data_IF_472743550765
#
_entry.id   IF_472743550765
#
_cell.length_a   1.000
_cell.length_b   1.000
_cell.length_c   1.000
_cell.angle_alpha   90.00
_cell.angle_beta   90.00
_cell.angle_gamma   90.00
#
_symmetry.space_group_name_H-M   'P 1'
#
loop_
_entity.id
_entity.type
_entity.pdbx_description
1 polymer ?
#
# COMPACT_ATOMS: atom_id res chain seq x y z
N UNK A 1 3.81 0.99 -11.94
CA UNK A 1 2.06 0.99 -12.54
C UNK A 1 2.61 0.34 -13.79
N UNK A 2 1.48 -0.71 -13.72
CA UNK A 2 1.83 -1.33 -15.30
C UNK A 2 0.50 -0.18 -16.50
N UNK A 3 1.36 -0.53 -17.84
CA UNK A 3 0.19 0.11 -19.26
C UNK A 3 -0.90 0.21 -18.85
N UNK A 4 -1.62 -1.23 -18.20
CA UNK A 4 -2.90 -1.60 -18.40
C UNK A 4 -3.79 -0.63 -16.98
N UNK A 5 -2.51 -0.74 -15.85
CA UNK A 5 -3.06 0.56 -14.56
C UNK A 5 -2.98 1.92 -15.14
N UNK A 6 -2.22 2.17 -15.96
CA UNK A 6 -2.70 3.61 -16.38
C UNK A 6 -3.98 3.89 -17.00
N UNK A 7 -3.61 2.97 -18.01
CA UNK A 7 -5.27 3.11 -19.10
C UNK A 7 -6.55 2.90 -18.11
N UNK A 8 -6.02 2.23 -16.96
CA UNK A 8 -7.49 2.48 -16.13
C UNK A 8 -7.70 3.83 -15.42
N UNK A 9 -6.75 4.18 -15.05
CA UNK A 9 -6.67 5.65 -14.21
C UNK A 9 -7.16 6.56 -14.85
N UNK A 10 -6.65 6.91 -16.39
CA UNK A 10 -7.38 7.72 -17.32
C UNK A 10 -8.28 7.61 -17.70
N UNK A 11 -9.18 6.55 -17.83
CA UNK A 11 -10.31 6.22 -18.03
C UNK A 11 -11.76 6.94 -16.80
N UNK A 12 -10.67 6.99 -15.23
CA UNK A 12 -11.25 7.97 -14.67
C UNK A 12 -11.77 9.43 -14.20
N UNK A 13 -10.27 9.63 -15.25
CA UNK A 13 -9.86 11.34 -14.56
C UNK A 13 -9.83 12.27 -16.11
N UNK A 14 -10.70 11.70 -17.14
CA UNK A 14 -10.98 12.34 -18.71
C UNK A 14 -10.67 14.06 -18.83
N UNK A 15 -8.99 14.13 -18.51
CA UNK A 15 -7.90 15.35 -18.70
C UNK A 15 -7.71 15.22 -20.22
N UNK A 16 -7.43 16.50 -21.05
CA UNK A 16 -6.51 16.07 -21.71
C UNK A 16 -5.30 15.45 -21.75
N UNK A 17 -5.01 14.55 -22.32
CA UNK A 17 -4.02 13.78 -22.43
C UNK A 17 -2.51 14.17 -23.14
N UNK A 18 -2.31 15.31 -22.36
CA UNK A 18 -0.97 15.40 -22.67
C UNK A 18 -0.18 15.44 -21.64
N UNK A 19 1.35 14.74 -21.80
CA UNK A 19 2.73 14.02 -21.13
C UNK A 19 4.12 14.50 -21.63
N UNK A 20 4.83 14.61 -20.46
CA UNK A 20 6.07 15.08 -20.17
C UNK A 20 6.54 13.41 -20.05
N UNK A 21 7.47 13.04 -21.09
CA UNK A 21 8.26 11.85 -21.32
C UNK A 21 9.35 11.81 -20.84
N UNK A 22 10.50 11.67 -20.03
CA UNK A 22 11.83 11.31 -19.59
C UNK A 22 12.38 9.76 -19.84
N UNK A 23 13.36 9.69 -20.39
CA UNK A 23 14.02 8.71 -21.25
C UNK A 23 15.31 8.16 -20.33
N UNK A 24 15.44 7.56 -19.12
CA UNK A 24 17.20 7.12 -18.71
C UNK A 24 16.71 8.37 -17.67
N UNK A 25 16.11 9.60 -17.57
CA UNK A 25 16.56 10.49 -16.42
C UNK A 25 16.54 11.94 -17.81
N UNK A 26 16.30 11.73 -19.40
CA UNK A 26 16.39 12.71 -20.07
C UNK A 26 14.76 13.46 -20.23
N UNK A 27 14.23 14.48 -19.76
CA UNK A 27 12.70 15.00 -19.96
C UNK A 27 13.14 15.38 -21.81
N UNK A 28 12.43 14.88 -22.04
CA UNK A 28 11.73 15.23 -23.60
C UNK A 28 11.09 16.75 -23.68
N UNK A 29 11.87 17.59 -24.43
CA UNK A 29 11.03 19.19 -24.57
C UNK A 29 9.60 19.05 -24.96
N UNK A 30 9.24 17.52 -25.95
CA UNK A 30 8.03 17.66 -26.79
C UNK A 30 6.91 17.38 -25.53
N UNK A 31 5.71 18.02 -25.19
CA UNK A 31 4.47 17.04 -24.77
C UNK A 31 4.26 16.22 -25.93
N UNK A 32 3.65 14.88 -25.09
CA UNK A 32 3.30 13.87 -26.12
C UNK A 32 1.94 13.28 -25.42
N UNK A 33 0.87 13.08 -26.31
CA UNK A 33 0.24 12.58 -26.47
C UNK A 33 0.30 10.61 -25.78
N UNK A 34 -0.52 10.27 -25.13
CA UNK A 34 -0.70 9.02 -24.54
C UNK A 34 -0.22 7.81 -25.72
N UNK A 35 -0.65 7.61 -27.10
CA UNK A 35 -0.68 6.91 -27.75
C UNK A 35 1.05 7.01 -28.57
N UNK A 36 1.49 7.85 -28.04
CA UNK A 36 2.42 8.17 -28.92
C UNK A 36 3.87 8.22 -27.78
N UNK A 37 3.20 7.95 -26.16
CA UNK A 37 4.22 7.39 -25.17
C UNK A 37 4.19 5.86 -25.25
N UNK A 38 3.18 4.98 -25.62
CA UNK A 38 3.30 3.54 -25.81
C UNK A 38 3.95 3.80 -27.03
N UNK A 39 4.51 4.20 -28.18
CA UNK A 39 5.71 3.80 -29.36
C UNK A 39 6.98 4.21 -28.59
N UNK A 40 7.12 5.15 -27.95
CA UNK A 40 8.11 5.28 -27.15
C UNK A 40 8.72 3.99 -26.42
N UNK A 41 7.96 3.54 -25.33
CA UNK A 41 7.73 2.84 -24.93
C UNK A 41 8.47 1.35 -25.66
N UNK A 42 7.75 0.75 -26.58
CA UNK A 42 7.55 -0.13 -27.62
C UNK A 42 9.04 0.15 -28.51
N UNK A 43 9.79 1.82 -29.00
CA UNK A 43 11.02 1.94 -29.09
C UNK A 43 11.96 1.37 -27.86
N UNK A 44 11.92 1.79 -27.48
CA UNK A 44 12.86 1.86 -26.42
C UNK A 44 12.34 1.16 -25.19
N UNK A 45 12.81 -0.39 -25.46
CA UNK A 45 12.09 -1.57 -24.25
C UNK A 45 13.34 -1.64 -23.13
N UNK A 46 14.73 -1.49 -23.10
CA UNK A 46 15.95 -1.46 -22.43
C UNK A 46 15.93 -0.06 -21.35
N UNK A 47 15.40 0.63 -21.92
CA UNK A 47 15.74 2.09 -21.33
C UNK A 47 14.06 2.50 -20.51
N UNK A 48 14.64 2.92 -18.94
CA UNK A 48 13.65 3.34 -18.00
C UNK A 48 12.70 4.43 -18.86
N UNK A 49 11.25 4.53 -18.92
CA UNK A 49 10.78 5.79 -19.27
C UNK A 49 9.81 6.41 -17.77
N UNK A 50 9.89 7.42 -17.86
CA UNK A 50 8.96 8.36 -16.91
C UNK A 50 7.78 9.49 -17.98
N UNK A 51 6.80 9.32 -16.89
CA UNK A 51 5.91 10.08 -17.64
C UNK A 51 4.85 10.75 -16.63
N UNK A 52 4.90 11.97 -17.05
CA UNK A 52 4.01 12.86 -15.68
C UNK A 52 3.66 13.75 -16.13
N UNK A 53 1.96 13.80 -15.84
CA UNK A 53 0.98 14.58 -16.69
C UNK A 53 0.90 15.95 -16.60
N UNK A 54 0.91 16.69 -17.98
CA UNK A 54 0.92 18.02 -17.78
C UNK A 54 0.42 19.00 -16.91
N UNK A 55 -0.49 18.43 -16.68
CA UNK A 55 -1.56 19.28 -15.91
C UNK A 55 -0.65 19.31 -14.06
N UNK A 56 0.23 18.28 -14.03
CA UNK A 56 0.82 17.95 -12.88
C UNK A 56 2.22 18.39 -12.89
N UNK A 57 2.44 19.19 -14.18
CA UNK A 57 4.27 19.69 -14.02
C UNK A 57 4.86 21.06 -13.30
N UNK A 58 3.43 21.54 -12.45
CA UNK A 58 3.37 23.30 -12.09
C UNK A 58 3.56 22.58 -10.44
N UNK A 59 3.39 21.26 -10.12
CA UNK A 59 3.29 21.08 -8.76
C UNK A 59 4.79 20.64 -8.77
N UNK A 60 5.37 21.02 -7.07
CA UNK A 60 6.76 20.86 -6.97
C UNK A 60 6.98 19.41 -5.97
N UNK A 61 5.49 18.83 -5.77
CA UNK A 61 5.69 17.29 -5.32
C UNK A 61 5.02 16.78 -6.56
N UNK A 62 5.17 16.83 -7.80
CA UNK A 62 4.55 16.10 -8.74
C UNK A 62 5.25 14.39 -8.95
N UNK A 63 4.32 13.66 -8.80
CA UNK A 63 4.79 12.16 -8.81
C UNK A 63 5.25 11.84 -10.18
N UNK A 64 6.19 11.46 -11.02
CA UNK A 64 6.74 10.82 -11.83
C UNK A 64 6.26 9.23 -11.98
N UNK A 65 5.52 9.02 -13.31
CA UNK A 65 5.38 7.29 -13.39
C UNK A 65 6.23 7.03 -14.41
N UNK A 66 6.57 6.15 -13.00
CA UNK A 66 8.49 5.53 -14.22
C UNK A 66 7.65 3.98 -14.34
N UNK A 67 8.28 3.57 -15.28
CA UNK A 67 7.66 2.41 -16.56
C UNK A 67 8.86 1.73 -16.43
N UNK A 68 9.56 0.73 -15.25
CA UNK A 68 10.77 -0.16 -15.43
C UNK A 68 10.05 -1.71 -16.44
N UNK A 69 11.70 -2.36 -16.43
CA UNK A 69 11.39 -3.59 -16.98
C UNK A 69 10.82 -4.63 -16.03
N UNK A 70 10.41 -5.65 -16.12
CA UNK A 70 10.37 -6.49 -15.48
C UNK A 70 10.65 -7.92 -16.72
N UNK A 71 12.66 -7.86 -16.24
CA UNK A 71 13.30 -7.96 -16.78
C UNK A 71 12.91 -10.14 -16.79
N UNK A 72 12.43 -10.55 -17.71
CA UNK A 72 12.01 -11.71 -17.52
C UNK A 72 13.86 -12.71 -17.28
N UNK A 73 13.31 -13.84 -16.08
CA UNK A 73 14.34 -14.23 -15.47
C UNK A 73 14.52 -15.54 -16.59
N UNK A 74 15.87 -15.29 -16.89
CA UNK A 74 16.58 -16.42 -17.26
C UNK A 74 17.46 -17.32 -16.24
N UNK A 75 16.42 -18.49 -16.39
CA UNK A 75 17.70 -19.35 -14.95
C UNK A 75 19.56 -19.62 -15.93
N UNK A 76 20.06 -19.11 -15.17
CA UNK A 76 21.60 -19.69 -14.88
C UNK A 76 21.67 -19.87 -13.05
N UNK A 77 22.31 -21.04 -13.09
CA UNK A 77 22.51 -21.78 -11.64
C UNK A 77 23.69 -21.51 -11.27
N UNK A 78 24.62 -21.14 -10.94
CA UNK A 78 25.96 -20.92 -10.00
C UNK A 78 26.59 -19.59 -10.98
N UNK A 79 27.48 -18.31 -9.96
CA UNK A 79 27.95 -18.41 -8.92
C UNK A 79 27.91 -17.13 -7.91
N UNK A 80 28.13 -17.10 -6.54
CA UNK A 80 28.26 -15.95 -5.70
C UNK A 80 28.29 -14.27 -6.54
N UNK A 81 27.25 -14.07 -6.18
CA UNK A 81 27.39 -11.91 -5.80
C UNK A 81 26.62 -11.33 -6.18
N UNK A 82 25.90 -10.86 -5.04
CA UNK A 82 25.13 -9.27 -4.94
C UNK A 82 23.47 -9.45 -5.29
N UNK A 83 22.72 -9.47 -4.21
CA UNK A 83 20.78 -9.49 -4.76
C UNK A 83 20.98 -8.07 -4.26
N UNK A 84 20.77 -7.40 -5.11
CA UNK A 84 19.87 -5.81 -5.32
C UNK A 84 18.08 -6.29 -5.48
N UNK A 85 17.54 -6.32 -4.36
CA UNK A 85 16.04 -6.42 -4.29
C UNK A 85 15.45 -4.72 -4.69
N UNK A 86 15.06 -4.87 -5.01
CA UNK A 86 13.91 -3.03 -5.34
C UNK A 86 12.43 -3.58 -5.46
N UNK A 87 11.98 -4.05 -4.14
CA UNK A 87 10.39 -3.83 -3.96
C UNK A 87 9.60 -2.51 -2.39
N UNK A 88 9.32 -1.52 -3.70
CA UNK A 88 8.71 -0.43 -3.25
C UNK A 88 7.37 -0.66 -2.53
N UNK A 89 6.92 -0.54 -1.49
CA UNK A 89 5.28 -0.18 -1.01
C UNK A 89 5.30 1.15 -0.60
N UNK A 90 4.86 1.49 -0.69
CA UNK A 90 4.10 2.65 0.29
C UNK A 90 3.59 2.63 1.58
N UNK A 91 3.52 2.85 2.45
CA UNK A 91 3.25 2.27 3.86
C UNK A 91 2.21 3.89 3.82
N UNK A 92 0.79 3.62 4.13
CA UNK A 92 -0.22 4.41 4.83
C UNK A 92 -1.05 4.08 5.78
N UNK A 93 -0.90 4.80 6.95
CA UNK A 93 -0.69 4.96 8.32
C UNK A 93 -2.61 5.45 8.66
N UNK A 94 -3.37 5.34 9.67
CA UNK A 94 -4.39 4.67 10.43
C UNK A 94 -5.35 5.62 10.45
N UNK A 95 -6.48 5.55 10.29
CA UNK A 95 -8.35 5.75 10.47
C UNK A 95 -8.48 5.46 12.22
N UNK A 96 -9.20 6.64 12.52
CA UNK A 96 -9.17 7.49 13.61
C UNK A 96 -10.55 6.05 14.11
N UNK A 97 -10.51 5.93 15.25
CA UNK A 97 -11.69 5.22 15.88
C UNK A 97 -12.28 6.00 16.36
N UNK A 98 -13.80 6.11 16.59
CA UNK A 98 -14.96 6.84 17.19
C UNK A 98 -16.34 6.02 17.08
N UNK A 99 -17.19 5.91 18.09
CA UNK A 99 -17.54 4.80 19.14
C UNK A 99 -19.20 5.05 18.97
N UNK A 100 -19.66 3.60 19.08
CA UNK A 100 -20.55 3.23 19.52
C UNK A 100 -20.70 3.37 21.45
N UNK A 101 -21.78 3.77 22.09
CA UNK A 101 -23.27 3.08 22.08
C UNK A 101 -24.39 3.88 22.35
N UNK A 102 -25.24 3.64 22.29
CA UNK A 102 -26.13 3.33 23.31
C UNK A 102 -27.96 3.04 23.04
N UNK A 103 -28.55 1.53 23.88
CA UNK A 103 -29.79 1.38 23.88
C UNK A 103 -30.19 2.71 24.39
N UNK A 104 -32.06 2.60 23.71
CA UNK A 104 -33.29 2.71 24.70
C UNK A 104 -34.47 2.24 23.60
N UNK A 105 -34.92 1.34 24.34
CA UNK A 105 -36.39 0.82 24.18
C UNK A 105 -37.08 1.68 25.08
N UNK A 106 -38.10 2.19 24.45
CA UNK A 106 -39.13 2.30 25.46
C UNK A 106 -40.80 1.40 25.23
N UNK A 107 -41.17 0.08 26.26
CA UNK A 107 -42.51 -0.10 26.29
C UNK A 107 -43.75 0.58 26.34
N UNK A 108 -44.71 0.22 26.28
CA UNK A 108 -46.12 1.05 26.17
C UNK A 108 -46.62 1.16 27.75
N UNK A 109 -47.01 2.36 28.07
CA UNK A 109 -47.71 1.88 29.45
C UNK A 109 -48.98 2.08 29.14
N UNK A 110 -50.34 1.39 29.79
CA UNK A 110 -51.56 1.15 29.67
C UNK A 110 -52.15 2.04 30.33
N UNK A 111 -53.32 2.63 29.28
CA UNK A 111 -54.85 3.59 30.13
C UNK A 111 -55.93 2.43 30.47
N UNK A 112 -56.02 2.54 31.51
CA UNK A 112 -56.80 1.80 33.06
C UNK A 112 -58.48 2.07 32.25
N UNK A 113 -59.45 1.14 32.07
CA UNK A 113 -60.67 0.95 32.46
C UNK A 113 -61.32 1.21 33.24
N UNK A 114 -62.69 2.17 33.27
CA UNK A 114 -63.99 1.88 34.35
C UNK A 114 -64.75 3.22 33.96
N UNK A 115 -66.27 2.77 34.18
CA UNK A 115 -66.84 1.53 33.76
C UNK A 115 -68.38 2.16 33.40
N UNK A 116 -69.73 1.32 33.07
CA UNK A 116 -70.94 1.14 33.14
C UNK A 116 -71.73 1.81 32.26
N UNK A 117 -72.34 1.11 31.66
CA UNK A 117 -74.06 0.85 31.95
C UNK A 117 -74.63 -0.03 31.02
N UNK A 118 -75.63 -0.86 31.53
CA UNK A 118 -76.14 -2.14 31.09
C UNK A 118 -77.05 -1.94 30.06
N UNK A 119 -77.13 -2.65 28.90
CA UNK A 119 -78.72 -3.45 29.21
C UNK A 119 -78.77 -4.52 27.79
N UNK A 120 -78.96 -5.74 28.56
CA UNK A 120 -78.98 -7.30 27.34
C UNK A 120 -80.10 -7.62 25.87
N UNK A 121 -78.98 -8.64 25.34
CA UNK A 121 -79.91 -9.41 24.59
C UNK A 121 -80.13 -9.65 23.48
N UNK A 122 -80.11 -10.34 22.31
CA UNK A 122 -79.71 -12.04 22.42
C UNK A 122 -78.47 -12.37 21.72
N UNK A 123 -78.03 -13.74 22.20
CA UNK A 123 -76.68 -14.46 21.49
C UNK A 123 -76.88 -14.83 19.65
N UNK A 124 -76.08 -14.25 18.98
CA UNK A 124 -75.50 -15.18 17.80
C UNK A 124 -74.38 -14.39 17.56
N UNK A 125 -73.26 -15.76 17.23
CA UNK A 125 -71.98 -15.68 16.21
C UNK A 125 -70.91 -15.16 16.78
N UNK A 126 -70.45 -15.46 17.80
CA UNK A 126 -68.60 -15.91 18.04
C UNK A 126 -67.81 -16.59 16.78
N UNK A 127 -67.51 -15.44 15.75
CA UNK A 127 -66.62 -15.34 15.15
C UNK A 127 -65.45 -14.45 14.99
N UNK A 128 -64.61 -14.26 15.74
CA UNK A 128 -63.40 -13.58 14.97
C UNK A 128 -63.44 -13.24 13.69
N UNK A 129 -63.23 -11.78 13.17
CA UNK A 129 -63.35 -11.39 11.87
C UNK A 129 -62.73 -12.30 10.85
N UNK A 130 -62.93 -13.13 9.57
CA UNK A 130 -62.65 -13.76 9.06
C UNK A 130 -61.36 -13.21 8.24
N UNK A 131 -61.57 -11.71 8.08
CA UNK A 131 -60.61 -10.84 7.13
C UNK A 131 -59.64 -10.51 8.09
N UNK A 132 -59.81 -10.31 8.98
CA UNK A 132 -58.79 -10.20 10.32
C UNK A 132 -57.69 -11.23 9.93
N UNK A 133 -58.37 -12.55 10.10
CA UNK A 133 -57.61 -13.69 9.85
C UNK A 133 -56.51 -13.33 8.69
N UNK A 134 -57.48 -13.42 7.20
CA UNK A 134 -56.68 -12.90 6.41
C UNK A 134 -55.68 -12.13 6.08
N UNK A 135 -55.79 -11.04 6.92
CA UNK A 135 -54.63 -10.08 6.89
C UNK A 135 -53.38 -10.29 7.47
N UNK A 136 -53.62 -11.41 8.67
CA UNK A 136 -52.61 -11.80 9.09
C UNK A 136 -51.93 -12.79 8.96
N UNK A 137 -52.40 -13.40 7.90
CA UNK A 137 -52.11 -14.85 7.26
C UNK A 137 -50.81 -14.28 6.33
N UNK A 138 -51.56 -13.68 5.45
CA UNK A 138 -50.52 -12.68 4.44
C UNK A 138 -49.60 -12.00 4.99
N UNK A 139 -49.65 -11.20 5.91
CA UNK A 139 -48.25 -10.39 7.10
C UNK A 139 -47.94 -11.54 7.29
N UNK A 140 -47.97 -12.72 8.05
CA UNK A 140 -47.23 -14.54 8.50
C UNK A 140 -46.42 -14.62 7.16
N UNK A 141 -47.09 -14.75 6.02
CA UNK A 141 -46.42 -15.24 4.65
C UNK A 141 -45.65 -14.37 4.55
N UNK A 142 -45.65 -12.60 4.35
CA UNK A 142 -44.56 -12.11 3.93
C UNK A 142 -43.71 -11.57 5.01
N UNK A 143 -43.83 -11.88 5.81
CA UNK A 143 -42.56 -12.26 7.12
C UNK A 143 -41.62 -13.11 7.05
N UNK A 144 -42.11 -14.63 6.46
CA UNK A 144 -42.05 -15.72 6.38
C UNK A 144 -41.04 -15.56 4.55
N UNK A 145 -41.83 -14.79 3.67
CA UNK A 145 -40.93 -14.68 2.72
C UNK A 145 -39.33 -13.58 3.45
N UNK A 146 -39.48 -12.31 4.32
CA UNK A 146 -38.62 -11.73 4.51
C UNK A 146 -37.67 -12.27 4.80
N UNK A 147 -38.15 -12.93 5.97
CA UNK A 147 -36.72 -14.17 6.87
C UNK A 147 -36.56 -15.30 5.98
N UNK A 148 -36.88 -15.41 4.84
CA UNK A 148 -36.35 -16.36 4.01
C UNK A 148 -34.91 -15.69 3.15
N UNK A 149 -35.17 -14.22 2.96
CA UNK A 149 -34.40 -13.76 1.72
C UNK A 149 -33.54 -13.16 2.90
N UNK A 150 -33.40 -12.61 3.82
CA UNK A 150 -32.86 -12.39 4.75
C UNK A 150 -31.85 -13.41 5.75
N UNK A 151 -32.06 -14.86 5.35
CA UNK A 151 -31.50 -15.94 5.67
C UNK A 151 -30.66 -16.30 5.01
N UNK A 152 -31.03 -16.37 3.29
CA UNK A 152 -30.36 -16.36 2.43
C UNK A 152 -29.13 -15.50 1.94
N UNK A 153 -29.49 -14.24 2.59
CA UNK A 153 -28.03 -13.06 2.56
C UNK A 153 -27.23 -13.16 3.59
N UNK A 154 -27.72 -13.73 4.67
CA UNK A 154 -26.67 -13.61 5.95
C UNK A 154 -25.78 -14.83 5.53
N UNK A 155 -26.55 -16.22 4.71
CA UNK A 155 -25.39 -17.26 4.03
C UNK A 155 -24.47 -16.34 3.25
N UNK A 156 -24.99 -15.65 2.28
CA UNK A 156 -23.67 -14.91 1.51
C UNK A 156 -22.87 -14.50 1.78
N UNK A 157 -23.03 -13.59 2.84
CA UNK A 157 -22.21 -12.73 3.54
C UNK A 157 -21.11 -13.23 4.48
N UNK A 158 -21.77 -14.74 5.20
CA UNK A 158 -20.78 -15.55 5.64
C UNK A 158 -19.68 -16.35 4.40
N UNK A 159 -20.38 -17.07 3.25
CA UNK A 159 -19.42 -17.47 2.33
C UNK A 159 -18.11 -16.14 2.21
N UNK A 160 -18.92 -14.84 1.75
CA UNK A 160 -17.75 -14.15 1.36
C UNK A 160 -16.62 -13.82 2.89
N UNK A 161 -17.07 -13.78 3.69
CA UNK A 161 -16.32 -13.77 5.26
C UNK A 161 -15.48 -14.79 4.83
N UNK A 162 -15.31 -15.92 5.11
CA UNK A 162 -14.45 -17.26 4.64
C UNK A 162 -13.80 -17.01 3.47
N UNK A 163 -14.04 -16.71 2.66
CA UNK A 163 -13.48 -16.62 0.88
C UNK A 163 -12.67 -15.25 1.15
N UNK A 164 -12.86 -14.29 2.03
CA UNK A 164 -11.98 -13.11 2.60
C UNK A 164 -10.62 -13.34 3.29
N UNK A 165 -11.12 -14.34 4.22
CA UNK A 165 -10.26 -14.57 5.50
C UNK A 165 -9.08 -15.36 5.09
N UNK A 166 -8.91 -16.19 4.12
CA UNK A 166 -7.59 -16.77 3.67
C UNK A 166 -6.34 -16.01 3.35
N UNK A 167 -7.40 -15.46 1.95
CA UNK A 167 -6.15 -14.02 1.58
C UNK A 167 -5.81 -12.98 2.32
N UNK A 168 -6.34 -12.14 3.48
CA UNK A 168 -6.16 -11.67 4.01
C UNK A 168 -4.83 -12.46 5.00
N UNK A 169 -5.14 -13.10 5.47
CA UNK A 169 -3.97 -14.29 6.68
C UNK A 169 -2.64 -14.23 5.76
N UNK A 170 -2.92 -15.05 4.14
CA UNK A 170 -1.32 -14.65 3.88
C UNK A 170 -1.21 -13.62 3.33
N UNK A 171 -1.56 -12.71 3.25
CA UNK A 171 -1.73 -11.01 2.82
C UNK A 171 -0.89 -10.85 3.83
N UNK A 172 -1.01 -11.05 5.57
CA UNK A 172 -0.27 -10.86 6.71
C UNK A 172 0.78 -11.17 6.90
N UNK A 173 0.85 -12.24 6.25
CA UNK A 173 2.00 -13.67 6.10
C UNK A 173 3.45 -12.80 5.55
N UNK A 174 2.92 -12.97 4.52
CA UNK A 174 4.00 -12.16 3.23
C UNK A 174 4.19 -10.75 3.81
N UNK A 175 3.61 -9.54 4.64
CA UNK A 175 3.65 -8.60 5.35
C UNK A 175 4.94 -8.90 6.42
N UNK A 176 4.75 -9.73 7.06
CA UNK A 176 5.09 -10.18 8.10
C UNK A 176 6.86 -11.19 7.78
N UNK A 177 7.19 -11.49 6.51
CA UNK A 177 8.27 -11.74 5.98
C UNK A 177 9.15 -10.79 5.45
N UNK A 178 8.31 -9.60 4.86
CA UNK A 178 8.88 -8.69 4.32
C UNK A 178 9.60 -7.68 5.63
N UNK A 179 8.41 -7.59 6.62
CA UNK A 179 9.11 -6.77 7.26
C UNK A 179 10.39 -7.40 8.21
N UNK A 180 10.09 -8.82 8.61
CA UNK A 180 11.45 -9.23 8.73
C UNK A 180 12.83 -9.47 7.50
N UNK A 181 12.58 -9.44 6.27
CA UNK A 181 13.98 -8.95 5.58
C UNK A 181 14.51 -7.61 5.81
N UNK A 182 13.53 -6.82 5.38
CA UNK A 182 14.21 -5.32 5.84
C UNK A 182 14.66 -5.10 7.14
N UNK A 183 13.90 -5.38 8.20
CA UNK A 183 14.66 -6.02 9.54
C UNK A 183 16.67 -6.17 9.70
N UNK A 184 16.35 -7.75 8.78
CA UNK A 184 18.03 -8.01 8.15
C UNK A 184 18.95 -7.35 7.22
N UNK A 185 17.82 -6.50 6.63
CA UNK A 185 18.93 -5.93 5.12
C UNK A 185 19.46 -4.84 6.04
N UNK A 186 18.52 -4.34 6.80
CA UNK A 186 19.17 -2.78 7.49
C UNK A 186 19.57 -3.23 8.52
N UNK A 187 20.01 -4.20 9.31
CA UNK A 187 21.09 -4.62 10.51
C UNK A 187 22.15 -5.34 9.52
N UNK A 188 22.25 -5.62 8.21
CA UNK A 188 23.09 -6.02 7.43
C UNK A 188 23.65 -4.79 6.94
N UNK A 189 23.12 -3.77 6.34
CA UNK A 189 23.67 -2.69 5.81
C UNK A 189 24.57 -1.70 6.77
N UNK A 190 23.64 -1.60 7.99
CA UNK A 190 24.14 -0.76 8.83
C UNK A 190 25.96 -1.95 9.78
N UNK A 191 25.87 -2.89 9.61
CA UNK A 191 27.57 -4.07 9.96
C UNK A 191 27.99 -3.14 8.98
N UNK A 192 28.23 -2.90 7.78
CA UNK A 192 28.96 -2.83 6.73
C UNK A 192 28.89 -1.36 6.35
N UNK A 193 28.40 -0.91 6.88
CA UNK A 193 28.77 0.86 6.92
C UNK A 193 29.84 0.86 8.92
N UNK A 194 29.40 0.39 9.68
CA UNK A 194 30.17 0.77 10.64
C UNK A 194 31.75 -0.45 10.14
N UNK A 195 31.64 -1.36 9.22
CA UNK A 195 32.62 -2.16 8.84
C UNK A 195 33.34 -0.92 7.98
N UNK A 196 32.97 -0.58 7.29
CA UNK A 196 33.82 0.70 5.95
C UNK A 196 34.34 1.92 7.03
N UNK A 197 33.21 1.87 7.89
CA UNK A 197 34.29 3.09 8.70
C UNK A 197 35.15 3.06 9.78
N UNK A 198 35.40 1.78 10.07
CA UNK A 198 36.74 1.11 10.70
C UNK A 198 38.04 1.05 9.69
N UNK A 199 37.62 0.49 8.74
CA UNK A 199 38.72 0.25 7.53
C UNK A 199 38.92 2.16 7.20
N UNK A 200 37.67 3.10 6.96
CA UNK A 200 38.21 4.17 6.45
C UNK A 200 39.54 4.89 7.71
N UNK A 201 39.42 4.36 8.80
CA UNK A 201 40.24 5.31 9.67
C UNK A 201 41.30 4.38 9.90
N UNK A 202 41.32 3.03 9.75
CA UNK A 202 42.79 2.59 9.78
C UNK A 202 43.47 2.66 8.65
N UNK A 203 43.07 3.29 7.33
CA UNK A 203 43.80 3.64 6.10
C UNK A 203 44.14 4.97 6.57
N UNK A 204 43.25 5.92 7.44
CA UNK A 204 43.31 7.09 7.26
C UNK A 204 44.85 7.37 8.67
N UNK A 205 44.77 6.41 9.24
CA UNK A 205 45.85 5.71 10.32
C UNK A 205 47.39 5.52 9.27
N UNK A 206 47.07 4.87 8.61
CA UNK A 206 48.72 4.34 8.07
C UNK A 206 48.84 5.41 7.34
N UNK A 207 48.27 6.32 6.47
CA UNK A 207 48.03 7.23 5.89
C UNK A 207 48.87 8.51 6.84
N UNK A 208 48.61 8.65 7.82
CA UNK A 208 49.64 9.39 9.22
C UNK A 208 50.69 9.21 9.36
N UNK A 209 50.63 7.80 9.89
CA UNK A 209 52.31 6.88 9.91
C UNK A 209 53.79 7.19 8.51
N UNK A 210 52.46 6.79 7.59
CA UNK A 210 53.54 6.87 6.11
C UNK A 210 54.41 8.22 6.06
N UNK A 211 53.26 9.18 6.44
CA UNK A 211 53.75 11.27 6.27
C UNK A 211 54.64 10.97 7.23
N UNK A 212 54.49 10.86 8.45
CA UNK A 212 55.79 10.99 9.76
C UNK A 212 56.78 10.17 9.33
N UNK A 213 56.91 8.87 8.64
CA UNK A 213 57.62 8.19 8.26
C UNK A 213 58.84 9.10 6.87
N UNK A 214 58.08 9.61 6.26
CA UNK A 214 58.79 10.62 5.16
C UNK A 214 58.85 11.51 5.76
N UNK A 215 58.28 12.14 6.53
CA UNK A 215 58.90 13.44 7.47
C UNK A 215 60.28 13.68 7.81
N UNK A 216 60.89 12.38 8.67
CA UNK A 216 61.97 11.74 9.83
C UNK A 216 62.90 11.59 8.61
N UNK A 217 62.43 10.63 7.48
CA UNK A 217 63.57 10.38 6.24
C UNK A 217 63.70 11.84 5.83
N UNK A 218 63.16 12.40 5.36
CA UNK A 218 63.47 13.97 4.80
C UNK A 218 64.74 14.48 5.72
N UNK A 219 64.26 14.81 7.01
CA UNK A 219 64.77 15.67 8.13
C UNK A 219 66.51 14.89 8.22
N UNK A 220 66.56 13.06 8.20
CA UNK A 220 67.33 12.19 8.82
C UNK A 220 68.30 12.92 7.14
N UNK A 221 68.11 12.88 5.99
CA UNK A 221 68.74 13.23 4.91
C UNK A 221 69.25 14.72 5.07
N UNK A 222 68.36 15.43 4.88
CA UNK A 222 68.62 16.68 5.54
C UNK A 222 69.89 17.04 6.66
N UNK A 223 70.06 16.16 7.57
CA UNK A 223 71.25 16.26 8.51
C UNK A 223 72.46 15.59 8.02
N UNK A 224 72.28 14.22 7.28
CA UNK A 224 73.01 14.22 6.50
C UNK A 224 74.31 15.21 5.67
N UNK A 225 73.15 15.27 5.24
CA UNK A 225 73.84 16.73 3.81
C UNK A 225 74.49 17.40 4.40
N UNK A 226 73.78 18.00 5.45
CA UNK A 226 74.81 19.32 6.47
C UNK A 226 75.93 18.87 6.82
N UNK A 227 76.11 17.69 7.54
CA UNK A 227 77.08 17.08 7.99
C UNK A 227 77.96 16.67 7.09
N UNK A 228 77.89 16.33 5.69
CA UNK A 228 78.92 16.24 4.30
C UNK A 228 79.57 17.50 3.94
N UNK A 229 78.69 18.49 4.21
CA UNK A 229 78.85 19.87 3.50
C UNK A 229 80.08 20.58 4.41
N UNK A 230 79.97 20.21 6.20
CA UNK A 230 80.63 20.82 6.92
C UNK A 230 82.08 20.24 7.47
N UNK A 231 82.33 19.21 6.70
CA UNK A 231 83.36 18.77 6.66
C UNK A 231 84.25 18.86 5.33
#
# INVERSE_FOLDING_TARGET
>A
MTLNELQRWILNNSQEDTWWVAIDGDVLDNLMALPDVGKVKDQNPDREISVLHASKAEDEDAEWIIFEKEVAQKFRVISEKKIASGFQVSSSAPVKEAPEPAKAEPEPQPVEAEPATASPTPAASARPDSEQFTLYKAELDALKLAVAKLSEEVASLKNLAKEVKAPLAEAKAILEEREQFLEMSENSLFEKAQTQEVMQNELEQLREELQDKERNLKAREQALAEKETAS
#
